data_IF_315649045344
#
_entry.id   IF_315649045344
#
_cell.length_a   1.000
_cell.length_b   1.000
_cell.length_c   1.000
_cell.angle_alpha   90.00
_cell.angle_beta   90.00
_cell.angle_gamma   90.00
#
_symmetry.space_group_name_H-M   'P 1'
#
loop_
_entity.id
_entity.type
_entity.pdbx_description
1 polymer ?
#
# COMPACT_ATOMS: atom_id res chain seq x y z
N UNK A 1 7.78 11.63 -1.92
CA UNK A 1 7.93 10.38 -2.60
C UNK A 1 8.99 9.37 -2.13
N UNK A 2 10.20 10.26 -2.04
CA UNK A 2 11.30 9.20 -1.94
C UNK A 2 11.83 7.78 -1.52
N UNK A 3 10.45 7.84 0.09
CA UNK A 3 10.92 7.25 1.16
C UNK A 3 10.11 5.31 1.17
N UNK A 4 9.26 5.44 0.24
CA UNK A 4 8.74 4.24 -0.55
C UNK A 4 9.81 3.39 -1.52
N UNK A 5 10.73 4.17 -2.09
CA UNK A 5 11.62 3.78 -3.23
C UNK A 5 12.49 3.04 -2.08
N UNK A 6 12.96 3.40 -0.88
CA UNK A 6 13.96 2.88 -0.36
C UNK A 6 13.94 2.19 0.84
N UNK A 7 12.07 1.53 0.25
CA UNK A 7 11.99 0.37 1.83
C UNK A 7 11.54 -0.95 1.07
N UNK A 8 11.42 -1.62 1.53
CA UNK A 8 11.11 -3.16 1.03
C UNK A 8 9.75 -3.69 1.96
N UNK A 9 8.78 -3.99 1.06
CA UNK A 9 7.14 -3.51 1.32
C UNK A 9 7.02 -5.58 1.67
N UNK A 10 6.20 -5.67 2.62
CA UNK A 10 5.33 -7.36 2.51
C UNK A 10 4.28 -7.21 2.79
N UNK A 11 3.46 -7.98 2.01
CA UNK A 11 2.08 -8.31 2.44
C UNK A 11 1.90 -8.21 4.01
N UNK A 12 1.33 -7.56 4.36
CA UNK A 12 1.43 -7.93 6.11
C UNK A 12 0.10 -8.19 6.45
N UNK A 13 -1.14 -8.07 5.60
CA UNK A 13 -2.43 -8.23 6.11
C UNK A 13 -3.25 -8.18 4.71
N UNK A 14 -3.95 -8.94 4.88
CA UNK A 14 -5.16 -8.94 3.60
C UNK A 14 -6.81 -9.60 4.34
N UNK A 15 -7.59 -9.01 3.99
CA UNK A 15 -8.48 -9.46 4.71
C UNK A 15 -9.49 -9.59 3.52
N UNK A 16 -10.20 -10.67 3.15
CA UNK A 16 -11.44 -11.09 2.35
C UNK A 16 -12.75 -10.03 3.10
N UNK A 17 -13.30 -10.09 3.99
CA UNK A 17 -14.48 -9.87 4.33
C UNK A 17 -14.65 -8.80 4.65
N UNK A 18 -13.24 -7.67 4.87
CA UNK A 18 -13.15 -6.45 4.92
C UNK A 18 -12.53 -5.47 3.48
N UNK A 19 -12.25 -6.46 2.29
CA UNK A 19 -11.70 -6.35 1.10
C UNK A 19 -10.34 -5.28 1.40
N UNK A 20 -9.70 -5.42 2.70
CA UNK A 20 -8.83 -4.99 2.92
C UNK A 20 -7.24 -4.99 2.87
N UNK A 21 -6.27 -4.21 2.30
CA UNK A 21 -5.05 -4.51 2.20
C UNK A 21 -4.10 -3.90 3.27
N UNK A 22 -2.95 -4.40 3.85
CA UNK A 22 -1.96 -3.76 4.49
C UNK A 22 -0.61 -4.19 3.70
N UNK A 23 0.30 -3.46 2.85
CA UNK A 23 1.67 -3.67 2.40
C UNK A 23 2.30 -2.79 3.35
N UNK A 24 3.27 -3.47 4.41
CA UNK A 24 3.95 -2.68 5.68
C UNK A 24 5.35 -3.18 5.49
N UNK A 25 6.07 -1.94 5.31
CA UNK A 25 7.53 -1.65 5.10
C UNK A 25 7.86 -1.47 6.91
N UNK A 26 8.18 -2.88 7.40
CA UNK A 26 8.58 -2.53 9.15
C UNK A 26 9.69 -1.82 9.51
N UNK A 27 9.62 -0.61 10.54
CA UNK A 27 10.74 -0.03 11.78
C UNK A 27 11.67 -1.24 11.80
N UNK A 28 13.00 -0.83 11.89
CA UNK A 28 13.94 -1.63 12.43
C UNK A 28 14.61 -0.61 13.54
N UNK A 29 14.82 -1.46 14.65
CA UNK A 29 15.72 -0.99 15.74
C UNK A 29 17.26 -0.49 15.78
N UNK A 30 18.10 0.24 16.12
CA UNK A 30 18.66 1.23 16.37
C UNK A 30 20.08 0.17 16.34
N UNK A 31 19.75 -1.45 17.19
CA UNK A 31 20.79 -2.11 17.81
C UNK A 31 21.41 -2.92 16.48
N UNK A 32 20.46 -2.71 15.37
CA UNK A 32 20.71 -3.77 13.73
C UNK A 32 22.39 -2.31 13.14
N UNK A 33 23.08 -3.20 12.94
CA UNK A 33 24.29 -2.47 12.35
C UNK A 33 24.43 -1.79 10.88
N UNK A 34 22.79 -1.90 10.26
CA UNK A 34 22.56 -1.18 9.24
C UNK A 34 21.72 -0.09 9.85
N UNK A 35 21.09 0.93 10.13
CA UNK A 35 20.19 1.42 10.72
C UNK A 35 20.33 3.16 10.06
N UNK A 36 19.12 3.36 9.48
CA UNK A 36 18.99 5.23 9.00
C UNK A 36 17.47 5.83 9.68
N UNK A 37 17.91 6.54 10.02
CA UNK A 37 17.14 7.47 10.90
C UNK A 37 14.90 7.33 9.55
N UNK A 38 15.33 7.06 8.94
CA UNK A 38 13.85 6.70 8.10
C UNK A 38 13.80 5.46 7.82
N UNK A 39 13.95 4.43 9.12
CA UNK A 39 13.87 3.40 9.44
C UNK A 39 13.12 3.50 10.65
N UNK A 40 12.87 4.05 11.39
CA UNK A 40 12.16 4.42 12.76
C UNK A 40 10.77 4.21 12.89
N UNK A 41 10.27 4.34 11.78
CA UNK A 41 9.06 3.50 11.73
C UNK A 41 8.43 2.84 10.37
N UNK A 42 7.07 2.68 10.89
CA UNK A 42 6.19 1.12 9.91
C UNK A 42 5.96 2.47 8.73
N UNK A 43 5.79 1.69 8.07
CA UNK A 43 5.44 2.54 6.48
C UNK A 43 3.90 1.52 5.92
N UNK A 44 3.30 1.84 5.84
CA UNK A 44 1.92 1.22 5.82
C UNK A 44 1.28 1.83 4.57
N UNK A 45 0.84 0.65 3.37
CA UNK A 45 0.25 1.25 2.50
C UNK A 45 -0.60 0.43 2.44
N UNK A 46 -2.28 1.40 2.97
CA UNK A 46 -3.66 0.66 3.01
C UNK A 46 -4.09 1.08 2.11
N UNK A 47 -4.65 -0.47 1.33
CA UNK A 47 -5.37 -0.15 0.42
C UNK A 47 -7.31 -0.61 1.38
N UNK A 48 -8.07 0.21 0.42
CA UNK A 48 -9.65 -0.40 1.19
C UNK A 48 -10.43 -0.60 -0.02
N UNK A 49 -11.41 -1.44 0.39
CA UNK A 49 -12.31 -2.28 -0.50
C UNK A 49 -11.52 -2.75 -2.04
N UNK A 50 -10.31 -3.19 -1.47
CA UNK A 50 -9.37 -3.93 -2.87
C UNK A 50 -10.31 -5.31 -3.36
N UNK A 51 -10.98 -5.17 -4.83
CA UNK A 51 -11.67 -6.06 -5.46
C UNK A 51 -10.36 -7.22 -6.56
N UNK A 52 -9.00 -6.66 -6.81
CA UNK A 52 -8.24 -7.20 -7.40
C UNK A 52 -6.73 -6.98 -6.80
N UNK A 53 -5.90 -8.30 -6.62
CA UNK A 53 -4.56 -7.93 -6.65
C UNK A 53 -3.80 -8.87 -7.42
N UNK A 54 -2.50 -8.09 -8.15
CA UNK A 54 -1.48 -9.47 -9.42
C UNK A 54 -0.43 -8.63 -8.78
N UNK A 55 -0.15 -8.85 -7.11
CA UNK A 55 1.49 -8.43 -6.41
C UNK A 55 2.36 -9.67 -5.75
N UNK A 56 3.41 -9.73 -5.90
CA UNK A 56 4.14 -10.66 -5.08
C UNK A 56 4.33 -10.55 -3.72
N UNK A 57 4.17 -11.19 -2.73
CA UNK A 57 4.53 -10.88 -1.46
C UNK A 57 5.19 -10.06 -0.76
N UNK A 58 6.18 -9.81 -1.75
CA UNK A 58 7.69 -8.99 -1.33
C UNK A 58 7.91 -8.02 -2.73
N UNK A 59 7.83 -6.79 -1.88
CA UNK A 59 8.06 -5.29 -3.41
C UNK A 59 9.16 -4.44 -2.77
N UNK A 60 10.26 -4.78 -3.02
CA UNK A 60 11.56 -3.14 -2.70
C UNK A 60 11.45 -2.49 -3.60
N UNK A 61 11.25 -1.64 -3.23
CA UNK A 61 10.83 -0.13 -3.54
C UNK A 61 9.31 -0.47 -4.21
N UNK A 62 8.59 0.74 -3.94
CA UNK A 62 7.40 0.81 -4.71
C UNK A 62 6.90 2.46 -5.07
N UNK A 63 6.69 2.56 -5.91
CA UNK A 63 5.98 3.36 -6.77
C UNK A 63 4.15 3.15 -7.02
N UNK A 64 3.17 4.27 -6.70
CA UNK A 64 1.92 3.67 -6.48
C UNK A 64 1.34 5.09 -7.92
N UNK A 65 0.99 4.50 -8.79
CA UNK A 65 0.19 5.77 -10.18
C UNK A 65 -1.44 5.27 -9.94
N UNK A 66 -2.23 6.32 -9.94
CA UNK A 66 -3.40 5.36 -10.38
C UNK A 66 -3.61 6.10 -11.75
N UNK A 67 -3.95 4.70 -12.39
CA UNK A 67 -3.90 5.02 -14.20
C UNK A 67 -5.51 5.62 -14.55
N UNK A 68 -5.80 6.13 -15.14
CA UNK A 68 -6.77 6.83 -15.49
C UNK A 68 -7.39 6.35 -17.32
N UNK A 69 -6.19 6.18 -17.78
CA UNK A 69 -5.79 5.91 -19.08
C UNK A 69 -5.70 4.86 -19.74
N UNK A 70 -4.92 4.28 -20.57
CA UNK A 70 -4.57 2.78 -20.76
C UNK A 70 -5.09 1.65 -19.79
N UNK A 71 -6.02 1.66 -19.27
CA UNK A 71 -6.44 0.12 -18.07
C UNK A 71 -6.41 -0.77 -18.94
N UNK A 72 -5.56 -1.93 -18.33
CA UNK A 72 -5.34 -3.35 -18.90
C UNK A 72 -6.87 -4.00 -19.22
N UNK A 73 -6.67 -4.72 -20.45
CA UNK A 73 -7.90 -4.88 -20.83
C UNK A 73 -8.66 -5.86 -19.88
N UNK A 74 -7.94 -6.33 -18.74
CA UNK A 74 -8.01 -7.88 -18.25
C UNK A 74 -8.84 -6.76 -17.09
N UNK A 75 -8.89 -5.35 -16.52
CA UNK A 75 -8.90 -4.53 -15.25
C UNK A 75 -10.48 -3.65 -15.60
N UNK A 76 -10.52 -3.89 -17.15
CA UNK A 76 -11.55 -2.60 -17.15
C UNK A 76 -12.99 -2.65 -16.65
N UNK A 77 -13.76 -3.93 -16.70
CA UNK A 77 -14.61 -4.01 -16.25
C UNK A 77 -15.25 -3.64 -14.72
N UNK A 78 -13.47 -3.61 -13.85
CA UNK A 78 -13.90 -3.09 -12.46
C UNK A 78 -13.85 -1.64 -12.29
N UNK A 79 -13.05 -1.00 -13.68
CA UNK A 79 -13.87 0.37 -13.22
C UNK A 79 -15.17 1.30 -14.34
N UNK A 80 -15.65 0.39 -15.24
CA UNK A 80 -16.37 0.94 -16.09
C UNK A 80 -18.08 0.12 -15.36
N UNK A 81 -17.50 -0.54 -14.81
CA UNK A 81 -18.86 -1.22 -14.20
C UNK A 81 -19.29 -0.80 -12.32
N UNK A 82 -18.26 -0.91 -12.05
CA UNK A 82 -18.20 -1.00 -10.59
C UNK A 82 -17.28 0.24 -9.74
N UNK A 83 -17.06 1.34 -10.82
CA UNK A 83 -16.74 2.53 -10.02
C UNK A 83 -15.33 2.46 -9.23
N UNK A 84 -14.65 1.19 -9.20
CA UNK A 84 -13.13 0.96 -8.68
C UNK A 84 -11.87 1.89 -9.82
N UNK A 85 -11.25 2.04 -8.58
CA UNK A 85 -9.67 2.62 -9.26
C UNK A 85 -9.05 1.55 -9.41
N UNK A 86 -7.78 1.74 -10.55
CA UNK A 86 -6.85 0.83 -10.52
C UNK A 86 -5.66 1.96 -10.26
N UNK A 87 -4.75 1.32 -9.04
CA UNK A 87 -3.48 1.21 -8.98
C UNK A 87 -2.43 0.28 -9.57
N UNK A 88 -1.54 1.06 -10.30
CA UNK A 88 -0.55 0.47 -11.56
C UNK A 88 0.76 0.85 -9.61
N UNK A 89 1.65 -0.87 -9.79
CA UNK A 89 2.17 -0.30 -8.39
C UNK A 89 3.59 -1.25 -9.40
N UNK A 90 4.72 -0.78 -9.44
CA UNK A 90 5.89 -0.61 -9.82
C UNK A 90 6.77 -0.80 -8.50
N UNK A 91 7.81 -2.03 -9.13
CA UNK A 91 9.10 -2.38 -8.00
C UNK A 91 9.93 -3.24 -8.98
N UNK A 92 11.46 -2.65 -9.13
CA UNK A 92 12.26 -3.61 -9.69
C UNK A 92 11.81 -3.42 -11.42
N UNK A 93 11.73 -2.65 -11.61
CA UNK A 93 11.20 -2.79 -12.91
C UNK A 93 9.71 -3.33 -13.57
N UNK A 94 9.43 -3.94 -12.75
CA UNK A 94 7.57 -4.87 -12.56
C UNK A 94 6.82 -3.89 -12.32
N UNK A 95 6.00 -4.92 -13.71
CA UNK A 95 4.41 -3.33 -13.17
C UNK A 95 3.62 -4.24 -12.33
N UNK A 96 2.38 -4.62 -11.80
CA UNK A 96 1.82 -4.63 -11.13
C UNK A 96 0.51 -4.22 -11.20
N UNK A 97 -0.71 -4.62 -10.63
CA UNK A 97 -1.92 -3.86 -10.25
C UNK A 97 -3.06 -4.29 -9.52
N UNK A 98 -3.53 -3.34 -8.45
CA UNK A 98 -4.15 -3.26 -7.25
C UNK A 98 -5.39 -2.70 -7.71
N UNK A 99 -6.89 -2.88 -7.78
CA UNK A 99 -8.26 -2.73 -8.34
C UNK A 99 -8.39 -2.64 -6.70
N UNK A 100 -9.12 -1.31 -6.05
CA UNK A 100 -9.52 -1.07 -4.92
C UNK A 100 -10.74 0.37 -4.70
N UNK A 101 -10.99 0.43 -3.80
CA UNK A 101 -11.89 1.57 -3.75
C UNK A 101 -10.82 3.16 -3.19
N UNK A 102 -9.79 2.96 -2.62
CA UNK A 102 -8.60 3.89 -2.31
C UNK A 102 -7.72 3.46 -1.63
N UNK A 103 -6.46 3.78 -1.38
CA UNK A 103 -5.30 3.96 -1.02
C UNK A 103 -5.31 5.23 0.24
N UNK A 104 -3.93 4.66 1.34
CA UNK A 104 -3.19 5.55 1.80
C UNK A 104 -2.09 5.21 2.03
N UNK A 105 -1.28 6.18 2.49
CA UNK A 105 -0.10 5.85 2.97
C UNK A 105 0.46 6.35 4.45
N UNK A 106 0.62 5.37 5.46
CA UNK A 106 0.65 6.11 6.77
C UNK A 106 2.06 5.57 7.36
N UNK A 107 2.56 6.36 8.57
CA UNK A 107 3.57 6.41 9.23
C UNK A 107 2.78 5.88 10.85
N UNK A 108 3.72 5.10 11.25
CA UNK A 108 3.54 4.75 12.61
C UNK A 108 4.71 3.68 13.48
N UNK A 109 4.70 3.98 15.01
CA UNK A 109 5.50 3.07 15.85
C UNK A 109 5.03 2.22 16.19
N UNK A 110 4.20 1.80 15.76
CA UNK A 110 3.09 0.59 16.41
C UNK A 110 4.01 -1.02 16.30
N UNK A 111 4.16 -1.69 17.11
CA UNK A 111 5.02 -2.81 17.22
C UNK A 111 4.30 -4.17 16.81
N UNK A 112 3.23 -4.28 17.12
CA UNK A 112 2.01 -5.22 16.82
C UNK A 112 0.89 -5.51 16.57
N UNK A 113 0.30 -4.15 16.52
CA UNK A 113 -0.78 -3.74 16.18
C UNK A 113 -0.47 -3.31 14.08
N UNK A 114 -1.79 -3.59 13.80
CA UNK A 114 -1.90 -3.16 12.71
C UNK A 114 -3.68 -2.37 13.06
N UNK A 115 -4.55 -1.48 11.45
CA UNK A 115 -5.67 -0.94 11.33
C UNK A 115 -6.74 -2.43 10.88
N UNK A 116 -6.73 -3.49 10.75
CA UNK A 116 -7.33 -4.69 10.45
C UNK A 116 -7.55 -5.14 11.42
N UNK A 117 -6.36 -5.48 13.34
CA UNK A 117 -6.70 -5.76 13.90
C UNK A 117 -7.90 -4.73 14.93
N UNK A 118 -7.17 -3.22 14.81
CA UNK A 118 -8.10 -2.21 15.40
C UNK A 118 -7.86 -1.05 14.59
N UNK A 119 -9.10 -1.00 14.14
CA UNK A 119 -9.35 0.07 13.17
C UNK A 119 -9.58 1.43 13.68
N UNK A 120 -9.41 1.52 15.01
CA UNK A 120 -9.39 2.75 15.71
C UNK A 120 -7.90 3.61 15.70
N UNK A 121 -6.89 2.43 15.63
CA UNK A 121 -5.80 3.21 15.23
C UNK A 121 -5.41 4.62 13.87
N UNK A 122 -4.91 5.32 14.89
CA UNK A 122 -4.54 6.62 13.81
C UNK A 122 -2.91 6.42 13.44
N UNK A 123 -2.04 6.67 12.70
CA UNK A 123 -1.21 6.88 12.05
C UNK A 123 -0.49 8.34 12.80
N UNK A 124 0.48 8.22 12.99
CA UNK A 124 1.67 9.57 13.01
C UNK A 124 1.67 10.28 12.30
N UNK A 125 1.43 9.94 11.40
CA UNK A 125 1.56 10.74 9.68
C UNK A 125 1.24 10.11 8.58
N UNK A 126 0.50 10.75 7.90
CA UNK A 126 -0.36 10.24 6.51
C UNK A 126 0.67 11.18 5.82
N UNK A 127 0.96 10.59 4.76
CA UNK A 127 2.17 10.93 3.81
C UNK A 127 1.47 11.05 2.45
N UNK A 128 0.79 9.96 1.94
CA UNK A 128 -0.22 10.39 0.56
C UNK A 128 -1.39 9.44 0.99
N UNK A 129 -2.30 9.84 -0.10
CA UNK A 129 -3.93 9.71 -0.09
C UNK A 129 -4.03 9.67 -1.83
N UNK A 130 -4.50 7.96 -2.04
CA UNK A 130 -5.94 8.34 -3.47
C UNK A 130 -7.09 9.53 -3.32
N UNK A 131 -6.51 10.58 -4.05
CA UNK A 131 -7.61 11.35 -4.21
C UNK A 131 -9.39 11.10 -4.37
N UNK A 132 -9.76 11.92 -3.36
CA UNK A 132 -11.71 11.47 -4.21
C UNK A 132 -11.36 12.09 -4.98
N UNK A 133 -11.82 12.11 -6.66
CA UNK A 133 -12.11 12.33 -7.54
C UNK A 133 -13.89 12.34 -7.63
N UNK A 134 -14.28 13.66 -6.75
CA UNK A 134 -15.53 13.87 -6.78
C UNK A 134 -16.42 13.93 -7.91
#
# INVERSE_FOLDING_TARGET
MNELLNRTFKTWAYTVSHSFLILRSPLKYPDRVIFSESEKFNIDIEFSAVAYLDIPSILPGVIIHQIENSIPKKLRHYRNKLGYKIFEITSENNQYYIVAGSYRVGKSRWLSEDRIQNMNLEYDEIIATSQNVD
#
